data_IF_769367808687
#
_entry.id   IF_769367808687
#
_cell.length_a   1.000
_cell.length_b   1.000
_cell.length_c   1.000
_cell.angle_alpha   90.00
_cell.angle_beta   90.00
_cell.angle_gamma   90.00
#
_symmetry.space_group_name_H-M   'P 1'
#
loop_
_entity.id
_entity.type
_entity.pdbx_description
1 polymer ?
#
# COMPACT_ATOMS: atom_id res chain seq x y z
N UNK A 1 -8.09 1.91 14.67
CA UNK A 1 -6.61 2.22 14.41
C UNK A 1 -5.76 1.28 13.80
N UNK A 2 -4.77 1.24 13.18
CA UNK A 2 -3.68 0.06 12.42
C UNK A 2 -2.58 -0.35 14.26
N UNK A 3 -2.87 -0.39 15.01
CA UNK A 3 -1.82 -0.83 16.05
C UNK A 3 -0.84 -1.47 15.62
N UNK A 4 0.47 -1.30 15.76
CA UNK A 4 1.76 -2.31 16.20
C UNK A 4 2.00 -2.31 17.83
N UNK A 5 1.64 -3.25 18.01
CA UNK A 5 2.38 -3.99 19.23
C UNK A 5 2.79 -5.54 19.23
N UNK A 6 3.65 -5.93 19.33
CA UNK A 6 4.96 -6.80 19.34
C UNK A 6 4.65 -7.81 18.69
N UNK A 7 5.92 -8.22 17.56
CA UNK A 7 6.74 -9.56 17.16
C UNK A 7 6.13 -10.52 17.29
N UNK A 8 5.09 -11.74 16.68
CA UNK A 8 5.03 -13.11 16.45
C UNK A 8 4.21 -12.61 15.17
N UNK A 9 4.88 -13.21 13.88
CA UNK A 9 4.15 -13.27 12.66
C UNK A 9 4.44 -11.86 11.67
N UNK A 10 5.18 -11.84 10.75
CA UNK A 10 5.39 -10.10 10.26
C UNK A 10 4.38 -10.30 9.37
N UNK A 11 2.79 -10.22 9.85
CA UNK A 11 1.64 -10.21 9.02
C UNK A 11 0.72 -9.17 9.87
N UNK A 12 0.18 -8.06 9.24
CA UNK A 12 -0.82 -7.37 9.38
C UNK A 12 -2.34 -7.86 8.96
N UNK A 13 -2.56 -8.24 10.85
CA UNK A 13 -4.04 -8.49 9.99
C UNK A 13 -5.52 -7.27 10.17
N UNK A 14 -6.06 -8.07 9.16
CA UNK A 14 -7.07 -6.72 8.85
C UNK A 14 -7.26 -5.56 7.39
N UNK A 15 -7.72 -5.10 7.13
CA UNK A 15 -8.07 -4.02 6.16
C UNK A 15 -7.11 -3.10 6.18
N UNK A 16 -6.32 -2.55 5.26
CA UNK A 16 -5.92 -0.99 5.81
C UNK A 16 -6.84 0.14 5.10
N UNK A 17 -7.82 0.75 5.89
CA UNK A 17 -8.52 1.38 6.02
C UNK A 17 -8.41 3.41 5.23
N UNK A 18 -6.77 3.46 6.21
CA UNK A 18 -6.43 4.81 6.32
C UNK A 18 -5.49 4.85 4.68
N UNK A 19 -5.21 3.98 3.90
CA UNK A 19 -4.99 4.11 2.99
C UNK A 19 -5.24 3.80 2.04
N UNK A 20 -5.01 4.16 0.26
CA UNK A 20 -5.36 3.82 -0.90
C UNK A 20 -4.42 2.91 -1.73
N UNK A 21 -4.01 2.56 -2.85
CA UNK A 21 -3.24 2.15 -3.59
C UNK A 21 -3.59 2.46 -5.42
N UNK A 22 -2.83 3.19 -6.37
CA UNK A 22 -2.98 3.00 -7.21
C UNK A 22 -1.72 2.68 -8.14
N UNK A 23 -2.40 1.97 -9.07
CA UNK A 23 -1.45 1.43 -10.26
C UNK A 23 -0.80 2.92 -10.52
N UNK A 24 0.59 2.65 -10.85
CA UNK A 24 1.81 3.83 -11.61
C UNK A 24 2.87 3.39 -12.02
N UNK A 25 2.47 3.90 -13.57
CA UNK A 25 3.85 3.50 -14.37
C UNK A 25 5.12 4.40 -13.83
N UNK A 26 5.98 3.98 -13.76
CA UNK A 26 7.38 4.74 -13.01
C UNK A 26 8.46 3.98 -13.96
N UNK A 27 9.39 4.89 -14.96
CA UNK A 27 10.35 4.07 -15.70
C UNK A 27 10.39 3.14 -16.65
N UNK A 28 8.84 3.18 -17.40
CA UNK A 28 8.63 2.15 -18.16
C UNK A 28 8.11 0.98 -17.07
N UNK A 29 7.85 0.86 -15.85
CA UNK A 29 7.57 -0.26 -15.25
C UNK A 29 6.27 -0.46 -14.39
N UNK A 30 5.43 -1.00 -14.33
CA UNK A 30 3.94 -1.41 -13.46
C UNK A 30 4.83 -1.36 -11.88
N UNK A 31 3.76 -0.25 -11.08
CA UNK A 31 4.11 -0.06 -9.70
C UNK A 31 3.19 -0.20 -9.33
N UNK A 32 2.89 -0.73 -7.84
CA UNK A 32 1.89 -0.12 -6.95
C UNK A 32 2.42 0.63 -5.76
N UNK A 33 1.50 2.15 -5.43
CA UNK A 33 1.56 3.02 -4.77
C UNK A 33 0.80 3.15 -4.16
N UNK A 34 1.17 3.71 -2.78
CA UNK A 34 0.00 3.75 -1.25
C UNK A 34 -0.43 5.64 -1.73
N UNK A 35 -1.09 5.81 -1.18
CA UNK A 35 -1.77 6.99 -1.01
C UNK A 35 -2.31 7.09 0.61
N UNK A 36 -1.97 8.24 1.21
CA UNK A 36 -2.64 8.66 2.48
C UNK A 36 -3.64 9.31 2.00
N UNK A 37 -5.12 8.19 2.54
CA UNK A 37 -6.86 8.60 2.89
C UNK A 37 -6.71 10.46 3.61
N UNK A 38 -6.02 10.64 4.44
CA UNK A 38 -6.15 12.21 5.28
C UNK A 38 -5.16 13.24 4.37
N UNK A 39 -4.36 12.87 3.93
CA UNK A 39 -3.31 14.30 3.53
C UNK A 39 -3.55 14.22 2.35
N UNK A 40 -3.92 12.95 1.41
CA UNK A 40 -3.64 12.82 0.07
C UNK A 40 -2.14 12.54 -1.23
N UNK A 41 -0.81 12.37 -0.03
CA UNK A 41 0.27 12.41 -0.10
C UNK A 41 0.39 10.44 -0.63
N UNK A 42 1.82 10.86 -1.59
CA UNK A 42 2.46 9.38 -1.80
C UNK A 42 3.18 8.93 -0.94
N UNK A 43 2.74 7.80 -0.10
CA UNK A 43 3.42 7.08 1.58
C UNK A 43 4.21 6.31 0.76
N UNK A 44 4.27 5.50 -0.19
CA UNK A 44 5.75 4.34 -0.25
C UNK A 44 4.80 3.60 -1.83
N UNK A 45 6.04 2.90 -2.13
CA UNK A 45 6.02 2.32 -3.72
C UNK A 45 6.36 1.07 -3.45
N UNK A 46 6.03 -0.20 -3.85
CA UNK A 46 6.60 -1.33 -4.33
C UNK A 46 7.72 -1.04 -5.47
N UNK A 47 8.73 -1.86 -4.62
CA UNK A 47 9.84 -2.34 -5.51
C UNK A 47 9.39 -2.97 -6.93
N UNK A 48 9.78 -2.28 -8.18
CA UNK A 48 9.54 -2.97 -9.01
C UNK A 48 10.62 -4.08 -9.54
N UNK A 49 9.59 -5.21 -10.66
CA UNK A 49 8.36 -5.15 -11.15
C UNK A 49 7.37 -5.56 -10.13
N UNK A 50 6.28 -4.52 -9.85
CA UNK A 50 5.40 -5.16 -8.78
C UNK A 50 4.60 -6.10 -8.98
N UNK A 51 4.35 -6.91 -9.21
CA UNK A 51 2.96 -8.19 -9.66
C UNK A 51 1.65 -8.46 -9.24
N UNK A 52 1.90 -7.67 -8.01
CA UNK A 52 0.86 -8.18 -7.24
C UNK A 52 0.93 -6.44 -6.47
N UNK A 53 -0.60 -6.16 -6.07
CA UNK A 53 -0.95 -4.95 -5.09
C UNK A 53 -0.40 -5.29 -3.53
N UNK A 54 -0.51 -4.13 -2.82
CA UNK A 54 -0.81 -4.06 -1.41
C UNK A 54 -1.68 -5.18 -1.06
N UNK A 55 -1.33 -6.06 -0.05
CA UNK A 55 -2.51 -6.96 0.48
C UNK A 55 -2.97 -6.08 1.87
N UNK A 56 -4.37 -5.84 1.31
CA UNK A 56 -5.96 -5.48 2.28
C UNK A 56 -5.73 -3.66 2.47
N UNK A 57 -4.92 -3.12 1.33
CA UNK A 57 -4.92 -1.70 0.70
C UNK A 57 -6.05 -1.74 -0.41
N UNK A 58 -7.69 -0.57 -0.36
CA UNK A 58 -8.08 -0.57 -1.14
C UNK A 58 -7.69 -0.17 -2.36
N UNK A 59 -7.86 -0.60 -3.84
CA UNK A 59 -7.29 0.60 -4.91
C UNK A 59 -8.40 1.53 -5.21
N UNK A 60 -8.00 2.41 -5.94
CA UNK A 60 -8.49 3.71 -6.00
C UNK A 60 -9.44 3.19 -7.37
N UNK A 61 -10.16 4.11 -7.66
CA UNK A 61 -11.24 4.07 -8.62
C UNK A 61 -11.00 4.44 -10.01
#
# INVERSE_FOLDING_TARGET
MAVNKPTGDNARKGAVRKRSQLATKIQGEDKWTKRSKATGEFISQKKAPAKAKYKGVRRER
#
